data_IF_919977738217
#
_entry.id   IF_919977738217
#
_cell.length_a   1.000
_cell.length_b   1.000
_cell.length_c   1.000
_cell.angle_alpha   90.00
_cell.angle_beta   90.00
_cell.angle_gamma   90.00
#
_symmetry.space_group_name_H-M   'P 1'
#
loop_
_entity.id
_entity.type
_entity.pdbx_description
1 polymer ?
#
# COMPACT_ATOMS: atom_id res chain seq x y z
N UNK A 1 56.57 -28.91 18.90
CA UNK A 1 55.26 -28.79 19.37
C UNK A 1 54.34 -27.91 19.42
N UNK A 2 54.68 -26.77 20.56
CA UNK A 2 53.98 -25.68 21.04
C UNK A 2 52.73 -24.42 19.91
N UNK A 3 53.88 -24.30 18.85
CA UNK A 3 53.65 -23.61 17.45
C UNK A 3 52.13 -24.55 16.98
N UNK A 4 52.71 -25.84 16.25
CA UNK A 4 51.31 -26.51 15.92
C UNK A 4 49.60 -26.35 16.97
N UNK A 5 50.25 -26.45 18.34
CA UNK A 5 49.07 -26.32 18.81
C UNK A 5 48.11 -24.89 18.86
N UNK A 6 48.87 -23.85 18.83
CA UNK A 6 48.74 -22.60 19.02
C UNK A 6 47.64 -22.49 17.61
N UNK A 7 48.51 -23.02 16.34
CA UNK A 7 47.91 -22.48 15.16
C UNK A 7 46.32 -23.56 15.22
N UNK A 8 46.38 -24.55 15.60
CA UNK A 8 45.39 -25.65 15.90
C UNK A 8 44.06 -24.81 16.55
N UNK A 9 44.46 -24.14 17.39
CA UNK A 9 43.66 -23.78 18.08
C UNK A 9 42.80 -21.98 17.78
N UNK A 10 43.98 -21.51 16.98
CA UNK A 10 43.40 -20.36 16.11
C UNK A 10 42.43 -20.64 15.12
N UNK A 11 42.48 -22.20 14.33
CA UNK A 11 42.05 -22.55 13.17
C UNK A 11 40.04 -22.76 13.97
N UNK A 12 40.77 -23.71 15.61
CA UNK A 12 38.99 -24.15 15.97
C UNK A 12 38.25 -22.57 16.04
N UNK A 13 39.02 -21.76 16.90
CA UNK A 13 38.42 -20.49 17.10
C UNK A 13 37.92 -19.25 16.00
N UNK A 14 38.43 -19.81 15.14
CA UNK A 14 37.99 -19.10 13.52
C UNK A 14 36.96 -20.25 13.12
N UNK A 15 36.75 -21.29 13.18
CA UNK A 15 35.84 -22.19 12.89
C UNK A 15 34.95 -21.71 13.48
N UNK A 16 35.01 -21.65 14.75
CA UNK A 16 33.61 -21.46 16.04
C UNK A 16 33.11 -20.29 16.01
N UNK A 17 33.84 -19.12 15.09
CA UNK A 17 33.15 -17.54 15.15
C UNK A 17 32.39 -17.62 14.19
N UNK A 18 33.06 -18.60 12.66
CA UNK A 18 32.12 -18.65 11.44
C UNK A 18 30.99 -19.79 11.42
N UNK A 19 30.56 -19.92 12.89
CA UNK A 19 29.28 -20.98 13.25
C UNK A 19 28.60 -20.26 13.58
N UNK A 20 28.94 -19.17 14.41
CA UNK A 20 28.02 -18.17 14.80
C UNK A 20 27.03 -17.48 13.92
N UNK A 21 26.02 -18.42 13.74
CA UNK A 21 24.48 -17.47 12.87
C UNK A 21 24.04 -16.69 14.02
N UNK A 22 24.26 -15.52 13.77
CA UNK A 22 23.69 -14.51 14.52
C UNK A 22 21.94 -14.38 14.12
N UNK A 23 20.80 -15.00 14.97
CA UNK A 23 19.80 -14.67 14.44
C UNK A 23 19.55 -13.47 13.51
N UNK A 24 19.48 -12.99 12.66
CA UNK A 24 18.90 -11.93 11.67
C UNK A 24 17.91 -11.39 12.07
N UNK A 25 17.61 -10.20 13.62
CA UNK A 25 16.79 -9.67 13.91
C UNK A 25 16.37 -8.44 12.40
N UNK A 26 15.51 -9.16 11.56
CA UNK A 26 14.81 -7.92 11.27
C UNK A 26 14.02 -7.40 11.76
N UNK A 27 14.50 -5.84 12.09
CA UNK A 27 13.38 -4.44 12.20
C UNK A 27 12.32 -4.46 11.32
N UNK A 28 11.60 -3.54 10.99
CA UNK A 28 10.57 -3.40 10.20
C UNK A 28 10.81 -2.94 9.17
N UNK A 29 12.16 -3.52 8.24
CA UNK A 29 12.74 -3.27 7.01
C UNK A 29 11.71 -4.07 6.31
N UNK A 30 11.62 -2.82 5.32
CA UNK A 30 10.41 -2.95 4.05
C UNK A 30 11.65 -3.81 3.10
N UNK A 31 10.52 -5.55 2.64
CA UNK A 31 10.73 -6.28 2.03
C UNK A 31 11.48 -5.74 0.79
N UNK A 32 12.91 -6.04 -0.03
CA UNK A 32 13.20 -5.79 -1.06
C UNK A 32 13.05 -5.20 -2.14
N UNK A 33 12.51 -4.38 -2.93
CA UNK A 33 11.77 -4.68 -3.87
C UNK A 33 10.46 -3.83 -3.93
N UNK A 34 9.91 -3.59 -2.60
CA UNK A 34 9.23 -2.72 -2.19
C UNK A 34 8.94 -1.30 -1.52
N UNK A 35 7.75 -0.64 -1.86
CA UNK A 35 7.30 0.27 -1.59
C UNK A 35 6.56 1.11 -0.37
N UNK A 36 6.81 1.11 0.35
CA UNK A 36 5.23 2.10 0.94
C UNK A 36 4.22 2.68 0.24
N UNK A 37 3.22 3.04 0.59
CA UNK A 37 2.16 3.46 -0.31
C UNK A 37 0.99 4.31 0.33
N UNK A 38 1.00 5.13 0.08
CA UNK A 38 -0.38 6.10 1.04
C UNK A 38 -1.63 5.36 0.35
N UNK A 39 -2.52 4.90 1.60
CA UNK A 39 -3.55 4.18 1.12
C UNK A 39 -5.04 5.23 1.57
N UNK A 40 -6.14 5.62 0.85
CA UNK A 40 -6.94 5.76 1.37
C UNK A 40 -8.65 5.38 0.47
N UNK A 41 -9.45 5.67 1.14
CA UNK A 41 -10.92 5.07 0.38
C UNK A 41 -11.97 6.10 0.42
N UNK A 42 -12.76 5.59 -0.36
CA UNK A 42 -14.33 6.87 -0.12
C UNK A 42 -15.30 6.54 -1.25
N UNK A 43 -16.35 6.77 -1.42
CA UNK A 43 -17.53 5.65 -1.31
C UNK A 43 -18.26 7.05 -2.22
N UNK A 44 -18.28 6.63 -4.19
CA UNK A 44 -18.93 7.25 -4.68
C UNK A 44 -19.88 7.77 -4.61
N UNK A 45 -21.04 6.78 -4.39
CA UNK A 45 -22.63 7.28 -4.01
C UNK A 45 -23.50 7.71 -3.20
N UNK A 46 -22.33 8.42 -2.23
CA UNK A 46 -23.48 9.05 -0.60
C UNK A 46 -24.55 9.66 -0.98
N UNK A 47 -24.44 10.51 -2.29
CA UNK A 47 -25.60 11.22 -2.52
C UNK A 47 -26.76 10.40 -2.48
N UNK A 48 -26.65 9.26 -3.35
CA UNK A 48 -28.10 8.59 -3.35
C UNK A 48 -28.48 8.20 -2.15
N UNK A 49 -28.01 7.93 -0.97
CA UNK A 49 -28.67 7.29 0.34
C UNK A 49 -28.50 9.16 1.75
N UNK A 50 -28.98 9.54 1.17
CA UNK A 50 -29.16 11.21 1.51
C UNK A 50 -29.76 10.93 3.03
N UNK A 51 -30.32 9.98 3.23
CA UNK A 51 -30.77 9.87 4.49
C UNK A 51 -30.28 8.98 5.47
N UNK A 52 -29.37 8.82 5.47
CA UNK A 52 -28.11 8.10 5.81
C UNK A 52 -26.99 8.54 6.00
N UNK A 53 -25.89 8.64 7.21
CA UNK A 53 -24.59 8.73 7.79
C UNK A 53 -23.89 7.72 7.57
N UNK A 54 -22.71 7.75 6.74
CA UNK A 54 -22.14 6.62 6.64
C UNK A 54 -20.86 6.66 7.67
N UNK A 55 -20.12 5.95 8.29
CA UNK A 55 -19.38 5.93 9.35
C UNK A 55 -18.09 4.78 9.42
N UNK A 56 -17.08 5.34 9.18
CA UNK A 56 -15.76 4.66 8.82
C UNK A 56 -14.94 4.83 10.40
N UNK A 57 -15.49 3.67 10.84
CA UNK A 57 -14.78 3.12 12.53
C UNK A 57 -13.36 2.64 11.90
N UNK A 58 -12.63 3.29 12.48
CA UNK A 58 -11.24 2.87 12.31
C UNK A 58 -10.67 2.67 13.63
N UNK A 59 -9.99 1.40 13.37
CA UNK A 59 -9.06 0.43 14.68
C UNK A 59 -7.94 -0.03 13.83
N UNK A 60 -6.86 -0.66 15.26
CA UNK A 60 -5.08 -0.70 14.74
C UNK A 60 -5.40 -1.65 15.13
N UNK A 61 -4.81 -3.01 14.91
CA UNK A 61 -3.97 -4.31 15.45
C UNK A 61 -3.06 -3.95 16.38
N UNK A 62 -2.77 -2.39 17.11
CA UNK A 62 -1.78 -2.66 17.56
C UNK A 62 -2.76 -2.13 18.89
N UNK A 63 -2.86 -2.30 20.37
CA UNK A 63 -3.62 -1.99 21.29
C UNK A 63 -3.17 -0.64 21.79
N UNK A 64 -2.26 -0.21 21.35
CA UNK A 64 -1.55 0.81 22.03
C UNK A 64 -2.16 2.07 21.32
N UNK A 65 -2.43 1.86 19.95
CA UNK A 65 -3.33 2.95 18.91
C UNK A 65 -4.95 3.32 19.30
N UNK A 66 -5.53 4.32 19.80
CA UNK A 66 -6.92 4.42 19.80
C UNK A 66 -7.61 4.41 18.73
N UNK A 67 -8.80 3.97 18.93
CA UNK A 67 -9.87 3.53 18.04
C UNK A 67 -10.34 4.93 18.13
N UNK A 68 -10.95 5.52 16.56
CA UNK A 68 -11.40 6.99 16.51
C UNK A 68 -13.25 6.17 15.27
N UNK A 69 -13.84 7.16 15.29
CA UNK A 69 -14.66 6.98 14.12
C UNK A 69 -14.68 8.59 12.77
N UNK A 70 -15.28 8.49 11.84
CA UNK A 70 -15.53 9.62 11.25
C UNK A 70 -16.68 9.37 10.48
N UNK A 71 -17.33 10.55 9.97
CA UNK A 71 -18.28 10.27 9.50
C UNK A 71 -18.08 10.96 7.62
N UNK A 72 -18.00 9.90 6.84
CA UNK A 72 -17.71 10.04 5.43
C UNK A 72 -18.55 10.98 4.87
N UNK A 73 -18.15 12.13 4.13
CA UNK A 73 -18.76 12.95 3.07
C UNK A 73 -18.47 12.71 1.45
N UNK A 74 -19.71 12.92 0.57
CA UNK A 74 -19.46 12.90 -0.55
C UNK A 74 -17.76 13.38 -1.22
N UNK A 75 -16.98 12.93 -1.82
CA UNK A 75 -15.85 12.78 -2.70
C UNK A 75 -14.22 12.75 -1.60
N UNK A 76 -14.50 13.03 -0.36
CA UNK A 76 -13.67 12.34 1.16
C UNK A 76 -13.41 11.30 0.98
N UNK A 77 -11.69 11.55 0.67
CA UNK A 77 -10.79 10.52 0.76
C UNK A 77 -10.51 9.98 2.55
N UNK A 78 -10.47 8.99 2.97
CA UNK A 78 -10.77 8.99 3.85
C UNK A 78 -9.16 7.83 4.54
N UNK A 79 -8.22 8.41 4.94
CA UNK A 79 -7.05 7.84 5.14
C UNK A 79 -6.66 6.61 5.88
N UNK A 80 -6.47 5.40 6.08
CA UNK A 80 -5.47 4.55 6.62
C UNK A 80 -4.26 4.30 6.59
N UNK A 81 -3.39 5.47 6.98
CA UNK A 81 -1.69 4.88 6.97
C UNK A 81 -1.11 4.56 8.54
N UNK A 82 -1.76 4.62 9.25
CA UNK A 82 -1.62 4.37 10.77
C UNK A 82 -0.86 2.76 10.97
N UNK A 83 -0.11 2.66 11.92
CA UNK A 83 -0.06 1.46 11.66
C UNK A 83 -0.47 0.18 11.52
N UNK A 84 -0.79 -0.47 10.90
CA UNK A 84 -1.55 -1.94 10.78
C UNK A 84 -3.74 -1.34 11.23
N UNK A 85 -3.51 -0.55 10.17
CA UNK A 85 -5.37 0.20 10.27
C UNK A 85 -5.65 -0.74 9.84
N UNK A 86 -7.24 -0.66 10.24
CA UNK A 86 -8.25 -1.23 9.45
C UNK A 86 -9.59 -0.37 9.81
N UNK A 87 -10.54 -0.26 8.91
CA UNK A 87 -11.71 0.46 9.14
C UNK A 87 -12.85 -0.28 8.87
N UNK A 88 -14.01 -0.25 9.71
CA UNK A 88 -15.23 -1.35 9.67
C UNK A 88 -16.26 -0.31 9.33
N UNK A 89 -17.08 -0.38 8.17
CA UNK A 89 -17.93 0.61 7.90
C UNK A 89 -19.52 0.26 8.48
N UNK A 90 -19.82 1.34 8.99
CA UNK A 90 -21.87 1.34 9.50
C UNK A 90 -22.61 2.49 8.71
N UNK A 91 -23.78 2.39 8.58
CA UNK A 91 -24.34 3.37 8.14
C UNK A 91 -25.50 3.55 9.67
N UNK A 92 -26.18 4.79 9.18
CA UNK A 92 -26.98 4.94 10.53
C UNK A 92 -28.13 5.45 9.60
N UNK A 93 -29.54 6.01 10.32
CA UNK A 93 -30.51 6.41 10.05
C UNK A 93 -29.99 8.07 10.13
N UNK A 94 -30.19 9.04 9.63
CA UNK A 94 -30.12 10.82 10.27
C UNK A 94 -30.79 10.94 10.85
N UNK A 95 -32.26 10.51 10.97
CA UNK A 95 -33.28 10.48 12.22
C UNK A 95 -33.02 10.20 13.29
N UNK A 96 -31.96 9.14 13.21
CA UNK A 96 -31.27 8.42 14.85
C UNK A 96 -30.68 8.95 15.54
N UNK A 97 -29.50 10.16 14.75
CA UNK A 97 -28.53 10.84 15.31
C UNK A 97 -29.07 12.82 15.39
N UNK A 98 -28.78 13.14 16.60
CA UNK A 98 -29.32 14.59 16.99
C UNK A 98 -28.02 15.36 16.81
N UNK A 99 -28.39 16.75 16.70
CA UNK A 99 -27.04 17.56 16.44
C UNK A 99 -25.58 17.61 17.45
N UNK A 100 -26.26 17.39 18.37
CA UNK A 100 -25.69 17.30 19.50
C UNK A 100 -24.52 15.60 20.13
N UNK A 101 -24.73 14.99 19.16
CA UNK A 101 -24.27 13.74 18.69
C UNK A 101 -23.33 13.26 18.05
N UNK A 102 -23.00 14.71 17.20
CA UNK A 102 -21.78 14.80 16.69
C UNK A 102 -20.87 16.23 16.46
N UNK A 103 -19.35 15.85 16.88
CA UNK A 103 -18.59 16.37 16.90
C UNK A 103 -18.02 16.66 15.81
N UNK A 104 -17.64 17.76 15.42
CA UNK A 104 -16.45 18.64 14.41
C UNK A 104 -15.33 19.46 15.09
N UNK A 105 -14.42 18.82 13.96
CA UNK A 105 -12.95 18.91 14.24
C UNK A 105 -12.36 19.15 12.98
N UNK A 106 -12.27 20.63 12.89
CA UNK A 106 -11.58 21.21 11.65
C UNK A 106 -12.78 20.54 10.67
N UNK A 107 -12.09 19.79 9.61
CA UNK A 107 -12.93 19.03 8.83
C UNK A 107 -13.55 18.15 9.03
N UNK A 108 -13.14 17.64 9.93
CA UNK A 108 -13.56 16.56 10.28
C UNK A 108 -14.82 16.15 11.18
N UNK A 109 -15.85 15.43 11.09
CA UNK A 109 -17.43 14.99 11.84
C UNK A 109 -17.14 13.72 12.37
N UNK A 110 -17.76 13.70 13.45
CA UNK A 110 -17.42 12.25 14.03
C UNK A 110 -18.58 12.30 15.12
N UNK A 111 -19.05 10.80 15.66
CA UNK A 111 -20.09 10.63 16.12
C UNK A 111 -19.43 10.78 18.37
N UNK A 112 -19.71 11.40 18.60
CA UNK A 112 -19.64 11.64 19.82
C UNK A 112 -19.80 10.07 20.49
N UNK A 113 -20.13 9.66 21.11
CA UNK A 113 -20.91 8.30 22.00
C UNK A 113 -21.28 7.13 20.68
N UNK A 114 -19.98 6.98 19.89
CA UNK A 114 -20.28 5.89 18.75
C UNK A 114 -20.39 4.33 19.35
N UNK A 115 -20.22 3.81 20.50
CA UNK A 115 -20.56 2.82 21.23
C UNK A 115 -22.02 2.99 21.95
N UNK A 116 -22.48 3.87 22.25
CA UNK A 116 -23.92 4.45 22.73
C UNK A 116 -24.90 3.98 21.67
N UNK A 117 -24.94 4.35 20.21
CA UNK A 117 -25.69 4.07 18.84
C UNK A 117 -25.20 2.79 18.37
N UNK A 118 -24.31 1.71 19.34
CA UNK A 118 -23.98 0.37 18.38
C UNK A 118 -25.18 -0.40 17.81
N UNK A 119 -26.49 -0.47 18.43
CA UNK A 119 -27.09 -0.90 18.74
C UNK A 119 -28.44 -0.70 17.03
N UNK A 120 -28.22 0.79 16.52
CA UNK A 120 -28.71 1.31 15.54
C UNK A 120 -27.70 1.42 14.41
N UNK A 121 -26.50 1.20 14.66
CA UNK A 121 -25.50 1.52 13.11
C UNK A 121 -25.86 -0.20 12.74
N UNK A 122 -26.07 0.03 11.26
CA UNK A 122 -25.61 -0.92 10.54
C UNK A 122 -24.79 -1.26 9.81
N UNK A 123 -24.10 -2.32 10.41
CA UNK A 123 -22.95 -2.98 9.67
C UNK A 123 -22.68 -3.13 8.07
N UNK A 124 -21.31 -2.91 7.74
CA UNK A 124 -21.12 -2.99 6.18
C UNK A 124 -20.56 -4.82 6.52
N UNK A 125 -21.06 -5.76 5.57
CA UNK A 125 -20.06 -7.25 5.83
C UNK A 125 -18.39 -6.85 5.52
N UNK A 126 -18.09 -5.99 5.27
CA UNK A 126 -16.62 -6.23 4.38
C UNK A 126 -15.69 -5.12 5.46
N UNK A 127 -14.79 -5.45 6.38
CA UNK A 127 -13.51 -4.81 6.55
C UNK A 127 -12.77 -4.17 5.34
N UNK A 128 -12.47 -2.61 5.36
CA UNK A 128 -11.43 -1.81 4.37
C UNK A 128 -10.28 -2.52 5.21
N UNK A 129 -9.14 -2.81 4.04
CA UNK A 129 -7.55 -3.14 5.06
C UNK A 129 -6.67 -2.52 3.83
N UNK A 130 -6.29 -1.52 4.11
CA UNK A 130 -4.97 -1.14 3.42
C UNK A 130 -3.90 -1.51 2.76
N UNK A 131 -3.72 -1.65 1.45
CA UNK A 131 -2.70 -1.11 0.72
C UNK A 131 -1.37 -1.08 1.21
N UNK A 132 -0.49 -1.64 2.01
CA UNK A 132 0.35 -0.71 2.62
C UNK A 132 1.53 -0.87 2.10
N UNK A 133 1.92 -1.69 1.31
CA UNK A 133 3.00 -1.82 0.25
C UNK A 133 2.91 -2.42 -1.05
N UNK A 134 3.46 -1.81 -2.28
CA UNK A 134 3.47 -2.28 -3.61
C UNK A 134 4.58 -2.75 -4.04
N UNK A 135 4.88 -3.41 -5.13
CA UNK A 135 6.57 -3.74 -5.75
C UNK A 135 6.92 -2.38 -6.62
N UNK A 136 8.03 -2.03 -6.35
CA UNK A 136 8.94 -1.21 -6.53
C UNK A 136 9.10 -0.57 -8.09
N UNK A 137 8.36 -1.55 -9.24
CA UNK A 137 8.60 -1.48 -10.26
C UNK A 137 7.59 -0.99 -10.88
N UNK A 138 5.92 -0.47 -9.95
CA UNK A 138 4.97 0.40 -10.57
C UNK A 138 5.09 1.54 -10.19
N UNK A 139 6.23 2.15 -9.32
CA UNK A 139 6.36 3.61 -8.72
C UNK A 139 5.24 3.98 -8.23
N UNK A 140 4.44 3.56 -7.88
CA UNK A 140 3.21 3.82 -7.06
C UNK A 140 3.10 4.62 -5.87
N UNK A 141 2.51 6.09 -5.65
CA UNK A 141 2.80 6.64 -4.50
C UNK A 141 1.70 6.65 -3.71
N UNK A 142 0.76 6.55 -4.22
CA UNK A 142 -0.85 6.30 -3.40
C UNK A 142 -2.26 5.70 -3.95
N UNK A 143 -2.69 4.84 -2.83
CA UNK A 143 -3.86 3.93 -3.66
C UNK A 143 -4.92 4.66 -3.16
N UNK A 144 -6.37 4.91 -4.31
CA UNK A 144 -7.41 4.97 -3.89
C UNK A 144 -8.14 3.85 -4.29
N UNK A 145 -8.91 3.11 -2.85
CA UNK A 145 -9.67 2.44 -3.44
C UNK A 145 -11.01 3.70 -3.42
N UNK A 146 -12.12 2.70 -4.36
CA UNK A 146 -13.67 3.67 -4.78
C UNK A 146 -14.72 2.64 -4.42
N UNK A 147 -15.07 2.60 -3.20
CA UNK A 147 -16.58 1.20 -3.01
C UNK A 147 -17.73 2.27 -2.75
N UNK A 148 -18.92 1.05 -3.75
CA UNK A 148 -19.86 1.56 -4.00
C UNK A 148 -21.25 1.12 -2.63
N UNK A 149 -21.99 1.74 -2.60
CA UNK A 149 -23.13 1.02 -1.53
C UNK A 149 -24.61 0.76 -2.84
N UNK A 150 -24.16 -0.31 -2.62
CA UNK A 150 -25.22 -1.41 -3.04
C UNK A 150 -26.87 -1.41 -2.74
N UNK A 151 -26.79 -1.81 -1.29
CA UNK A 151 -28.10 -2.01 -0.88
C UNK A 151 -27.73 -1.69 0.95
N UNK A 152 -28.65 -0.85 1.42
CA UNK A 152 -28.88 -0.50 3.02
C UNK A 152 -29.86 -1.18 3.29
N UNK A 153 -30.13 -2.26 4.09
CA UNK A 153 -30.93 -3.25 4.93
C UNK A 153 -31.33 -2.71 6.31
N UNK A 154 -32.54 -2.93 7.25
CA UNK A 154 -31.94 -2.70 8.56
C UNK A 154 -31.12 -3.60 9.25
N UNK A 155 -30.70 -4.34 8.72
CA UNK A 155 -29.37 -5.01 9.18
C UNK A 155 -28.26 -5.56 8.68
N UNK A 156 -27.60 -4.91 7.16
CA UNK A 156 -26.37 -5.05 6.46
C UNK A 156 -26.88 -3.68 5.58
N UNK A 157 -25.44 -3.23 5.40
CA UNK A 157 -25.28 -2.68 4.62
C UNK A 157 -23.87 -3.41 3.75
N UNK A 158 -24.38 -3.27 2.19
CA UNK A 158 -24.16 -4.07 1.23
C UNK A 158 -22.76 -3.10 0.45
N UNK A 159 -21.26 -2.96 0.28
CA UNK A 159 -20.11 -1.88 -0.21
C UNK A 159 -19.86 -2.81 -1.12
N UNK A 160 -19.53 -2.67 -2.37
CA UNK A 160 -18.57 -3.43 -3.20
C UNK A 160 -17.39 -2.36 -3.56
N UNK A 161 -16.48 -2.82 -3.73
CA UNK A 161 -15.40 -2.00 -4.52
C UNK A 161 -15.48 -2.06 -6.10
N UNK A 162 -15.49 -0.37 -6.57
CA UNK A 162 -15.87 -0.70 -7.47
C UNK A 162 -14.88 0.16 -8.96
N UNK A 163 -13.70 1.18 -8.32
CA UNK A 163 -12.53 1.35 -9.26
C UNK A 163 -11.64 1.13 -7.68
N UNK A 164 -10.38 1.18 -8.38
CA UNK A 164 -9.12 2.13 -7.78
C UNK A 164 -8.35 2.96 -8.72
N UNK A 165 -7.82 3.73 -7.75
CA UNK A 165 -6.81 4.91 -8.67
C UNK A 165 -5.54 4.57 -7.82
N UNK A 166 -4.50 4.72 -8.88
CA UNK A 166 -3.30 4.36 -8.48
C UNK A 166 -2.41 5.71 -9.24
N UNK A 167 -2.17 6.62 -8.05
CA UNK A 167 -1.03 7.67 -8.19
C UNK A 167 0.14 7.68 -8.47
N UNK A 168 0.63 7.98 -9.62
CA UNK A 168 2.35 7.07 -8.99
C UNK A 168 3.01 8.42 -9.09
N UNK A 169 4.48 8.03 -8.48
CA UNK A 169 5.45 8.99 -7.70
C UNK A 169 5.69 10.24 -8.95
N UNK A 170 5.16 10.52 -10.03
CA UNK A 170 5.17 11.32 -10.91
C UNK A 170 3.57 12.20 -11.25
N UNK A 171 2.90 11.83 -10.66
CA UNK A 171 1.84 12.16 -10.32
C UNK A 171 0.69 12.56 -10.54
N UNK A 172 1.05 11.45 -12.24
CA UNK A 172 -0.13 11.24 -12.99
C UNK A 172 -0.84 10.03 -12.26
N UNK A 173 -2.24 9.71 -12.99
CA UNK A 173 -3.22 8.28 -11.96
C UNK A 173 -3.86 7.67 -12.88
N UNK A 174 -3.92 6.28 -12.46
CA UNK A 174 -4.15 5.59 -13.79
C UNK A 174 -5.54 5.04 -12.67
N UNK A 175 -6.84 5.11 -13.28
CA UNK A 175 -8.04 4.29 -12.79
C UNK A 175 -8.39 2.94 -13.45
N UNK A 176 -8.57 1.78 -12.57
CA UNK A 176 -9.37 0.32 -12.88
C UNK A 176 -9.79 0.11 -12.52
N UNK A 177 -11.20 -0.39 -12.98
CA UNK A 177 -12.37 -0.83 -12.29
C UNK A 177 -12.36 -2.32 -11.64
N UNK A 178 -13.17 -3.02 -10.48
CA UNK A 178 -13.08 -4.28 -10.00
C UNK A 178 -13.44 -4.89 -11.17
N UNK A 179 -12.83 -6.48 -11.19
CA UNK A 179 -13.83 -7.11 -12.19
C UNK A 179 -14.35 -8.06 -11.14
N UNK A 180 -14.08 -8.87 -10.14
CA UNK A 180 -14.37 -9.22 -9.04
C UNK A 180 -14.22 -8.91 -7.61
N UNK A 181 -14.98 -8.87 -6.43
CA UNK A 181 -14.81 -8.26 -4.94
C UNK A 181 -13.45 -8.94 -4.56
N UNK A 182 -12.86 -10.07 -4.69
CA UNK A 182 -12.34 -10.76 -4.15
C UNK A 182 -10.06 -10.40 -5.02
N UNK A 183 -10.45 -9.53 -6.27
CA UNK A 183 -9.20 -9.76 -6.83
C UNK A 183 -9.37 -8.09 -7.04
N UNK A 184 -7.79 -7.64 -6.36
CA UNK A 184 -7.15 -6.12 -6.86
C UNK A 184 -6.69 -5.89 -7.90
N UNK A 185 -6.99 -4.86 -8.62
CA UNK A 185 -6.66 -5.62 -10.13
C UNK A 185 -5.04 -4.35 -10.25
N UNK A 186 -4.60 -5.48 -10.63
CA UNK A 186 -2.66 -4.52 -10.57
C UNK A 186 -2.89 -3.46 -11.31
N UNK A 187 -1.67 -2.53 -10.77
CA UNK A 187 -1.29 -1.19 -11.81
C UNK A 187 -0.73 -1.67 -13.05
N UNK A 188 -0.87 -0.73 -14.07
CA UNK A 188 0.04 -0.98 -15.45
C UNK A 188 1.51 -0.77 -14.69
N UNK A 189 2.53 -1.70 -15.70
CA UNK A 189 4.08 -1.33 -15.38
C UNK A 189 4.20 0.12 -16.33
N UNK A 190 4.96 0.70 -15.55
CA UNK A 190 5.61 2.22 -16.48
C UNK A 190 6.79 1.47 -17.07
N UNK A 191 6.71 1.21 -18.06
CA UNK A 191 8.46 0.80 -18.50
C UNK A 191 8.88 2.66 -18.79
N UNK A 192 9.94 2.50 -17.47
CA UNK A 192 11.17 3.60 -18.01
C UNK A 192 11.59 2.85 -18.50
N UNK A 193 11.91 3.38 -19.95
CA UNK A 193 13.14 2.63 -20.66
C UNK A 193 14.28 3.73 -20.29
N UNK A 194 15.14 2.94 -19.12
CA UNK A 194 16.50 3.48 -18.30
C UNK A 194 17.15 3.67 -20.36
N UNK A 195 17.42 4.85 -20.54
CA UNK A 195 18.45 5.24 -21.80
C UNK A 195 19.62 4.80 -21.25
N UNK A 196 20.25 5.03 -20.09
CA UNK A 196 21.28 4.23 -19.72
C UNK A 196 21.35 2.83 -19.73
N UNK A 197 20.72 2.15 -19.58
CA UNK A 197 20.75 0.76 -19.84
C UNK A 197 20.93 0.74 -21.90
N UNK A 198 20.97 1.46 -22.32
CA UNK A 198 21.46 1.14 -23.91
C UNK A 198 22.60 1.89 -23.76
N UNK A 199 23.10 2.41 -23.22
CA UNK A 199 24.47 3.00 -23.10
C UNK A 199 25.83 1.98 -22.93
N UNK A 200 25.47 1.16 -22.16
CA UNK A 200 26.41 -0.06 -21.74
C UNK A 200 26.75 -0.95 -23.24
N UNK A 201 25.72 -1.42 -23.93
CA UNK A 201 25.78 -2.20 -25.31
C UNK A 201 26.12 -1.16 -26.05
N UNK A 202 26.00 0.03 -26.61
CA UNK A 202 26.21 0.82 -26.94
C UNK A 202 27.72 1.07 -27.21
N UNK A 203 28.46 1.49 -26.45
CA UNK A 203 29.77 1.62 -26.05
C UNK A 203 30.43 -0.01 -26.47
N UNK A 204 29.82 -1.04 -26.18
CA UNK A 204 30.73 -2.49 -26.34
C UNK A 204 30.96 -2.65 -27.71
N UNK A 205 29.28 -2.29 -28.44
CA UNK A 205 29.34 -2.49 -30.09
C UNK A 205 30.16 -1.66 -30.59
N UNK A 206 30.40 -0.80 -30.29
CA UNK A 206 31.43 0.89 -31.05
C UNK A 206 32.84 0.31 -31.13
N UNK A 207 33.66 -0.30 -29.62
CA UNK A 207 34.65 -0.49 -29.26
C UNK A 207 35.08 -1.76 -30.23
N UNK A 208 34.05 -3.11 -30.42
CA UNK A 208 33.88 -4.05 -31.68
C UNK A 208 33.70 -3.78 -32.75
N UNK A 209 33.05 -2.91 -32.94
CA UNK A 209 33.29 -1.93 -34.38
C UNK A 209 34.61 -1.34 -35.11
N UNK A 210 35.36 -0.40 -33.74
CA UNK A 210 36.55 -0.12 -33.84
C UNK A 210 37.36 -1.23 -34.33
N UNK A 211 37.74 -1.98 -33.74
CA UNK A 211 39.13 -2.84 -33.53
C UNK A 211 38.60 -4.05 -34.96
N UNK A 212 37.16 -4.50 -35.54
CA UNK A 212 37.00 -5.13 -36.21
C UNK A 212 37.59 -4.62 -38.13
N UNK A 213 37.18 -2.80 -37.92
CA UNK A 213 37.80 -2.06 -38.81
C UNK A 213 39.56 -1.78 -38.71
N UNK A 214 39.95 -1.71 -37.60
CA UNK A 214 41.61 -2.28 -37.76
C UNK A 214 41.81 -3.11 -37.77
N UNK A 215 41.97 -4.63 -37.74
CA UNK A 215 42.08 -5.77 -37.96
C UNK A 215 41.76 -5.79 -39.25
N UNK A 216 40.98 -5.19 -40.02
CA UNK A 216 40.50 -5.34 -41.57
C UNK A 216 41.57 -4.33 -42.46
N UNK A 217 41.95 -3.11 -41.79
CA UNK A 217 42.80 -2.56 -42.82
C UNK A 217 44.56 -3.43 -42.04
N UNK A 218 44.87 -3.76 -41.17
CA UNK A 218 46.25 -4.21 -41.63
C UNK A 218 46.29 -5.63 -41.79
N UNK A 219 45.05 -6.01 -42.38
CA UNK A 219 44.94 -7.85 -43.31
C UNK A 219 45.26 -7.39 -44.80
N UNK A 220 44.90 -5.79 -45.12
CA UNK A 220 44.95 -5.41 -46.95
C UNK A 220 46.12 -4.87 -46.85
N UNK A 221 46.89 -4.62 -45.97
CA UNK A 221 48.43 -3.74 -45.73
C UNK A 221 49.45 -5.20 -46.42
N UNK A 222 49.01 -6.18 -45.77
CA UNK A 222 49.93 -7.24 -45.99
C UNK A 222 49.71 -8.29 -47.09
#
# INVERSE_FOLDING_TARGET
>A
MQLLKNILKGLILITLITFIQLPTASADVLSPGTSRVDYCFQVANLNKYSNYLLIAHIQSANPGLGTYNVILKPGQCERLNGYRQYSNIYAIRKSQVKSQDIIIDGDRESLKDFNRQKSQLIPAKNTINPVERLPDRYGIKQVTEILKIISITPKSLELKYHEIIYTYQQGNSERKPYQSQDNRPSPSLKHKFNLFNLIIPSISIFGVMLLYRRTKIFRNQN
#
